data_IF_532879224251
#
_entry.id   IF_532879224251
#
_cell.length_a   1.000
_cell.length_b   1.000
_cell.length_c   1.000
_cell.angle_alpha   90.00
_cell.angle_beta   90.00
_cell.angle_gamma   90.00
#
_symmetry.space_group_name_H-M   'P 1'
#
loop_
_entity.id
_entity.type
_entity.pdbx_description
1 polymer ?
#
# COMPACT_ATOMS: atom_id res chain seq x y z
N UNK A 1 24.27 -5.00 9.84
CA UNK A 1 23.05 -5.00 9.91
C UNK A 1 22.50 -5.39 9.16
N UNK A 2 22.12 -3.82 8.00
CA UNK A 2 21.50 -3.42 7.08
C UNK A 2 21.67 -4.74 5.92
N UNK A 3 22.97 -4.87 5.39
CA UNK A 3 23.35 -5.77 4.42
C UNK A 3 23.32 -7.26 4.76
N UNK A 4 23.10 -7.63 5.94
CA UNK A 4 22.79 -8.96 6.38
C UNK A 4 21.45 -9.51 5.86
N UNK A 5 20.27 -8.30 6.73
CA UNK A 5 18.94 -7.92 6.66
C UNK A 5 18.30 -8.21 4.96
N UNK A 6 19.32 -7.23 3.87
CA UNK A 6 19.07 -7.27 2.80
C UNK A 6 19.34 -8.70 2.19
N UNK A 7 20.20 -8.88 2.20
CA UNK A 7 20.52 -10.00 1.11
C UNK A 7 19.70 -11.27 2.16
N UNK A 8 19.51 -11.21 3.17
CA UNK A 8 18.23 -12.50 3.61
C UNK A 8 17.23 -12.60 2.90
N UNK A 9 16.75 -11.37 2.88
CA UNK A 9 15.26 -10.55 2.20
C UNK A 9 15.57 -11.19 0.99
N UNK A 10 16.89 -10.98 -0.32
CA UNK A 10 16.44 -11.93 -1.56
C UNK A 10 16.91 -12.77 -1.65
N UNK A 11 17.26 -13.41 -0.60
CA UNK A 11 17.48 -14.91 -0.83
C UNK A 11 15.98 -15.20 -0.46
N UNK A 12 14.75 -15.02 0.46
CA UNK A 12 13.61 -15.19 0.64
C UNK A 12 12.54 -14.95 -0.46
N UNK A 13 12.66 -13.48 -1.29
CA UNK A 13 12.38 -13.67 -2.43
C UNK A 13 12.90 -14.62 -3.69
N UNK A 14 13.58 -14.98 -3.34
CA UNK A 14 14.42 -15.84 -4.97
C UNK A 14 13.86 -17.14 -4.70
N UNK A 15 13.29 -18.20 -3.18
CA UNK A 15 12.58 -18.79 -3.32
C UNK A 15 11.39 -18.96 -3.61
N UNK A 16 10.91 -17.64 -3.33
CA UNK A 16 9.09 -17.48 -4.15
C UNK A 16 9.22 -18.05 -5.31
N UNK A 17 10.57 -17.20 -5.82
CA UNK A 17 10.51 -17.14 -7.56
C UNK A 17 10.86 -19.24 -7.89
N UNK A 18 11.09 -19.77 -7.25
CA UNK A 18 12.23 -21.41 -7.17
C UNK A 18 10.79 -22.17 -6.94
N UNK A 19 9.63 -21.70 -6.19
CA UNK A 19 8.52 -22.07 -5.63
C UNK A 19 7.46 -22.23 -6.89
N UNK A 20 7.39 -20.56 -7.15
CA UNK A 20 6.73 -20.92 -8.46
C UNK A 20 7.10 -21.52 -9.57
N UNK A 21 8.36 -21.30 -10.28
CA UNK A 21 8.61 -22.08 -11.07
C UNK A 21 8.45 -23.80 -11.08
N UNK A 22 8.47 -24.44 -9.50
CA UNK A 22 8.36 -25.59 -9.30
C UNK A 22 7.19 -25.87 -9.60
N UNK A 23 5.67 -25.27 -9.32
CA UNK A 23 4.81 -24.81 -9.37
C UNK A 23 4.16 -25.39 -10.93
N UNK A 24 4.55 -24.42 -11.34
CA UNK A 24 4.14 -24.41 -12.91
C UNK A 24 4.95 -25.28 -13.51
N UNK A 25 5.39 -26.41 -13.27
CA UNK A 25 5.54 -27.60 -14.07
C UNK A 25 4.35 -29.05 -13.98
N UNK A 26 3.47 -28.43 -12.85
CA UNK A 26 2.38 -29.19 -12.28
C UNK A 26 1.34 -28.21 -12.47
N UNK A 27 1.01 -27.39 -12.73
CA UNK A 27 -0.49 -26.69 -13.23
C UNK A 27 -0.84 -26.63 -14.14
N UNK A 28 -2.40 -26.68 -13.65
CA UNK A 28 -3.29 -26.58 -14.78
C UNK A 28 -2.82 -25.57 -15.96
N UNK A 29 -2.86 -25.56 -17.61
CA UNK A 29 -2.78 -24.92 -18.23
C UNK A 29 -2.70 -23.01 -18.12
N UNK A 30 -4.31 -23.15 -17.61
CA UNK A 30 -4.58 -21.74 -17.43
C UNK A 30 -3.96 -21.18 -16.08
N UNK A 31 -3.11 -21.62 -15.24
CA UNK A 31 -2.37 -21.03 -14.34
C UNK A 31 -0.83 -20.90 -14.76
N UNK A 32 -0.27 -21.90 -15.19
CA UNK A 32 0.65 -22.09 -15.68
C UNK A 32 1.51 -20.25 -16.38
N UNK A 33 1.26 -19.68 -16.80
CA UNK A 33 1.43 -18.68 -17.15
C UNK A 33 1.63 -17.57 -16.27
N UNK A 34 0.45 -17.73 -15.43
CA UNK A 34 0.76 -16.56 -14.11
C UNK A 34 1.53 -17.11 -13.25
N UNK A 35 1.96 -18.18 -12.95
CA UNK A 35 3.36 -18.80 -11.95
C UNK A 35 4.41 -18.63 -12.78
N UNK A 36 3.99 -18.95 -14.26
CA UNK A 36 5.79 -18.23 -14.54
C UNK A 36 6.12 -16.92 -14.71
N UNK A 37 4.99 -15.83 -14.72
CA UNK A 37 5.08 -14.41 -14.35
C UNK A 37 5.44 -14.09 -12.96
N UNK A 38 4.99 -14.57 -12.05
CA UNK A 38 5.19 -14.38 -10.82
C UNK A 38 7.24 -15.22 -10.22
N UNK A 39 6.96 -16.25 -11.20
CA UNK A 39 8.53 -16.87 -10.62
C UNK A 39 9.29 -15.72 -11.50
N UNK A 40 9.54 -15.14 -12.67
CA UNK A 40 10.26 -14.26 -13.36
C UNK A 40 10.66 -12.67 -12.58
N UNK A 41 9.26 -12.42 -12.05
CA UNK A 41 9.31 -10.67 -11.05
C UNK A 41 10.11 -11.42 -9.83
N UNK A 42 9.71 -12.68 -9.21
CA UNK A 42 10.27 -12.72 -7.95
C UNK A 42 11.99 -13.30 -7.79
N UNK A 43 12.63 -13.58 -9.54
CA UNK A 43 14.32 -13.91 -9.66
C UNK A 43 14.00 -12.85 -9.96
N UNK A 44 13.84 -11.41 -10.44
CA UNK A 44 14.27 -10.07 -11.35
C UNK A 44 14.32 -9.37 -9.77
N UNK A 45 13.24 -8.96 -9.01
CA UNK A 45 13.61 -8.23 -7.81
C UNK A 45 14.37 -8.78 -6.72
N UNK A 46 14.70 -9.84 -6.48
CA UNK A 46 15.53 -11.15 -5.63
C UNK A 46 16.85 -9.80 -5.42
N UNK A 47 17.11 -9.35 -6.46
CA UNK A 47 18.73 -8.27 -6.43
C UNK A 47 18.84 -7.38 -7.47
N UNK A 48 17.62 -7.19 -7.91
CA UNK A 48 17.56 -6.00 -8.53
C UNK A 48 16.56 -4.82 -8.24
N UNK A 49 16.21 -3.55 -8.83
CA UNK A 49 14.84 -2.73 -8.75
C UNK A 49 13.96 -3.07 -9.60
N UNK A 50 12.82 -3.33 -9.76
CA UNK A 50 11.81 -3.37 -10.51
C UNK A 50 12.02 -2.79 -11.59
N UNK A 51 11.47 -2.87 -12.87
CA UNK A 51 11.13 -2.00 -13.80
C UNK A 51 9.72 -2.25 -14.56
N UNK A 52 8.88 -2.99 -13.91
CA UNK A 52 7.46 -3.11 -14.56
C UNK A 52 6.85 -3.92 -13.18
N UNK A 53 5.22 -2.62 -13.45
CA UNK A 53 4.49 -2.60 -12.90
C UNK A 53 4.40 -3.64 -11.68
N UNK A 54 4.14 -5.01 -12.36
CA UNK A 54 3.91 -6.04 -12.02
C UNK A 54 5.23 -7.09 -10.87
N UNK A 55 6.44 -6.15 -11.31
CA UNK A 55 7.46 -6.67 -10.56
C UNK A 55 7.47 -5.57 -9.46
N UNK A 56 7.09 -4.09 -9.41
CA UNK A 56 6.91 -3.49 -8.19
C UNK A 56 5.82 -4.23 -7.21
N UNK A 57 4.78 -4.50 -7.65
CA UNK A 57 3.77 -5.16 -6.88
C UNK A 57 4.11 -6.37 -5.88
N UNK A 58 5.18 -7.02 -6.86
CA UNK A 58 5.69 -8.84 -6.73
C UNK A 58 6.31 -8.13 -5.28
N UNK A 59 7.50 -7.13 -5.71
CA UNK A 59 7.87 -6.72 -4.34
C UNK A 59 7.58 -6.47 -3.09
N UNK A 60 6.49 -5.27 -3.36
CA UNK A 60 5.85 -4.12 -2.40
C UNK A 60 5.31 -5.59 -1.69
N UNK A 61 4.51 -6.74 -2.61
CA UNK A 61 3.93 -7.69 -1.33
C UNK A 61 4.80 -8.34 -0.56
N UNK A 62 6.24 -9.16 -1.37
CA UNK A 62 6.91 -9.67 -0.44
C UNK A 62 7.58 -8.42 0.60
N UNK A 63 7.85 -7.65 0.39
CA UNK A 63 8.40 -6.57 1.38
C UNK A 63 7.06 -6.61 2.64
N UNK A 64 6.03 -6.44 2.19
CA UNK A 64 4.65 -6.47 3.38
C UNK A 64 4.95 -7.37 4.20
N UNK A 65 5.16 -8.79 3.25
CA UNK A 65 5.11 -9.71 3.98
C UNK A 65 5.80 -10.19 4.87
N UNK A 66 7.64 -9.90 4.67
CA UNK A 66 8.27 -10.30 5.38
C UNK A 66 8.79 -9.25 6.99
N UNK A 67 8.06 -8.25 6.77
CA UNK A 67 7.48 -7.31 7.68
C UNK A 67 6.50 -7.74 8.71
N UNK A 68 5.54 -8.73 7.97
CA UNK A 68 4.38 -9.07 9.16
C UNK A 68 4.83 -10.02 9.86
N UNK A 69 6.03 -11.43 9.19
CA UNK A 69 6.27 -12.09 9.68
C UNK A 69 7.05 -11.61 11.17
N UNK A 70 7.95 -10.38 10.72
CA UNK A 70 9.11 -9.91 12.17
C UNK A 70 7.41 -9.00 12.63
N UNK A 71 6.63 -9.59 12.90
CA UNK A 71 5.82 -9.58 13.99
C UNK A 71 4.95 -7.79 13.91
N UNK A 72 4.91 -7.08 12.71
CA UNK A 72 4.71 -5.90 12.83
C UNK A 72 2.93 -5.82 12.63
N UNK A 73 2.08 -5.45 12.76
CA UNK A 73 0.64 -5.19 13.01
C UNK A 73 0.32 -4.52 11.99
N UNK A 74 0.21 -3.31 12.32
CA UNK A 74 -0.56 -2.65 11.29
C UNK A 74 0.99 -2.04 10.35
N UNK A 75 1.07 -2.84 8.98
CA UNK A 75 1.52 -2.45 7.88
C UNK A 75 1.58 -2.06 6.85
N UNK A 76 0.75 -0.33 6.69
CA UNK A 76 0.17 0.40 5.57
C UNK A 76 1.16 0.15 3.91
N UNK A 77 0.82 0.36 3.49
CA UNK A 77 1.31 0.59 2.02
C UNK A 77 1.37 1.70 1.92
N UNK A 78 0.45 2.87 2.19
CA UNK A 78 1.08 4.13 2.19
C UNK A 78 0.55 4.61 0.72
N UNK A 79 0.85 5.72 0.23
CA UNK A 79 0.56 5.99 -1.07
C UNK A 79 0.94 5.24 -2.12
N UNK A 80 -0.22 4.00 -2.36
CA UNK A 80 0.05 2.61 -3.92
C UNK A 80 0.48 4.27 -5.27
N UNK A 81 -0.83 4.71 -5.13
CA UNK A 81 -0.99 5.67 -6.80
C UNK A 81 -0.28 6.50 -6.83
N UNK A 82 1.45 6.98 -5.74
CA UNK A 82 1.91 7.78 -6.03
C UNK A 82 3.25 7.53 -6.69
N UNK A 83 3.82 5.92 -5.61
CA UNK A 83 4.98 5.03 -5.92
C UNK A 83 5.38 4.25 -6.69
N UNK A 84 3.77 3.59 -7.20
CA UNK A 84 3.53 2.59 -7.72
C UNK A 84 3.19 2.89 -9.85
N UNK A 85 3.14 4.71 -9.90
CA UNK A 85 2.49 4.91 -11.06
C UNK A 85 3.43 5.49 -11.88
N UNK A 86 4.95 5.35 -11.58
CA UNK A 86 5.79 5.82 -12.70
C UNK A 86 5.86 4.48 -13.18
N UNK A 87 5.96 3.31 -12.66
CA UNK A 87 5.84 1.84 -13.80
C UNK A 87 4.83 1.76 -14.57
N UNK A 88 3.44 1.87 -13.81
CA UNK A 88 1.91 1.69 -14.00
C UNK A 88 1.73 2.61 -15.50
N UNK A 89 2.08 4.35 -15.59
CA UNK A 89 2.74 4.66 -16.62
C UNK A 89 3.18 4.21 -17.96
N UNK A 90 4.65 3.99 -17.33
CA UNK A 90 5.63 3.51 -18.48
C UNK A 90 5.39 1.93 -18.83
N UNK A 91 4.33 0.83 -18.07
CA UNK A 91 3.77 0.11 -19.45
C UNK A 91 2.73 0.14 -19.81
N UNK A 92 2.07 1.24 -19.44
CA UNK A 92 1.02 1.59 -20.30
C UNK A 92 1.23 2.06 -21.64
N UNK A 93 2.54 3.36 -21.52
CA UNK A 93 2.83 3.83 -22.65
C UNK A 93 3.78 2.69 -23.60
N UNK A 94 4.14 1.51 -22.92
CA UNK A 94 4.63 0.69 -23.78
C UNK A 94 4.17 -0.29 -24.50
N UNK A 95 2.55 -0.43 -24.07
CA UNK A 95 1.67 -1.33 -24.36
C UNK A 95 2.09 -2.88 -24.13
N UNK A 96 2.75 -2.49 -22.67
CA UNK A 96 3.19 -4.09 -21.73
C UNK A 96 1.54 -4.66 -21.20
N UNK A 97 1.04 -3.13 -20.70
CA UNK A 97 0.08 -3.36 -19.67
C UNK A 97 -1.07 -3.16 -20.15
N UNK A 98 -2.16 -3.61 -20.47
CA UNK A 98 -3.48 -3.30 -20.60
C UNK A 98 -4.38 -2.90 -18.84
N UNK A 99 -5.36 -2.19 -19.33
CA UNK A 99 -6.15 -1.75 -18.03
C UNK A 99 -6.65 -2.93 -17.19
N UNK A 100 -7.29 -3.95 -18.09
CA UNK A 100 -7.93 -5.06 -17.28
C UNK A 100 -6.54 -6.02 -16.86
N UNK A 101 -5.69 -5.86 -17.51
CA UNK A 101 -4.21 -6.58 -16.77
C UNK A 101 -3.75 -6.03 -15.08
N UNK A 102 -3.92 -4.49 -15.40
CA UNK A 102 -3.83 -3.63 -14.11
C UNK A 102 -5.00 -3.96 -12.84
N UNK A 103 -5.98 -3.77 -13.53
CA UNK A 103 -7.29 -4.03 -12.49
C UNK A 103 -6.81 -5.57 -11.72
N UNK A 104 -6.77 -6.23 -12.45
CA UNK A 104 -6.82 -7.44 -12.00
C UNK A 104 -5.55 -7.86 -11.09
N UNK A 105 -4.21 -7.14 -11.50
CA UNK A 105 -3.05 -7.47 -10.66
C UNK A 105 -3.85 -6.48 -9.03
N UNK A 106 -3.98 -4.99 -9.28
CA UNK A 106 -4.68 -4.53 -8.10
C UNK A 106 -5.78 -5.42 -7.31
N UNK A 107 -6.72 -6.00 -8.16
CA UNK A 107 -7.54 -6.73 -7.42
C UNK A 107 -6.81 -8.26 -6.62
N UNK A 108 -6.66 -9.12 -7.03
CA UNK A 108 -5.17 -9.75 -6.47
C UNK A 108 -4.37 -9.24 -5.56
N UNK A 109 -4.06 -7.92 -5.28
CA UNK A 109 -3.48 -7.59 -4.46
C UNK A 109 -4.22 -7.59 -3.03
N UNK A 110 -5.35 -6.35 -3.35
CA UNK A 110 -6.18 -6.44 -2.30
C UNK A 110 -7.23 -7.75 -1.87
N UNK A 111 -7.73 -8.67 -2.48
CA UNK A 111 -7.66 -10.18 -2.02
C UNK A 111 -6.92 -10.73 -1.38
N UNK A 112 -5.05 -10.36 -1.58
CA UNK A 112 -4.04 -11.13 -0.67
C UNK A 112 -4.03 -10.28 0.33
N UNK A 113 -4.30 -9.13 0.48
CA UNK A 113 -4.22 -8.34 1.86
C UNK A 113 -5.54 -8.55 2.26
N UNK A 114 -6.62 -8.85 2.74
CA UNK A 114 -7.55 -9.50 2.85
C UNK A 114 -7.33 -10.74 3.80
N UNK A 115 -6.62 -11.69 2.96
CA UNK A 115 -6.85 -13.45 3.51
C UNK A 115 -5.54 -13.18 4.31
N UNK A 116 -4.71 -11.99 4.67
CA UNK A 116 -3.85 -12.10 6.11
C UNK A 116 -4.54 -12.00 7.34
N UNK A 117 -5.93 -11.59 7.43
CA UNK A 117 -7.07 -11.34 8.50
C UNK A 117 -6.37 -9.81 9.22
N UNK A 118 -5.60 -9.15 8.83
CA UNK A 118 -5.14 -7.82 9.45
C UNK A 118 -5.49 -6.61 8.37
N UNK A 119 -6.31 -6.97 7.33
CA UNK A 119 -6.55 -5.48 6.42
C UNK A 119 -7.18 -4.73 7.25
N UNK A 120 -8.09 -4.97 7.86
CA UNK A 120 -8.43 -3.74 9.26
C UNK A 120 -7.66 -2.83 9.56
N UNK A 121 -6.00 -2.77 9.38
CA UNK A 121 -5.21 -1.86 9.73
C UNK A 121 -3.75 -1.70 8.39
N UNK A 122 -3.88 -1.96 7.33
CA UNK A 122 -3.58 -2.23 6.36
C UNK A 122 -4.17 -1.07 5.24
N UNK A 123 -3.49 0.37 5.37
CA UNK A 123 -4.22 1.18 4.87
C UNK A 123 -3.27 1.45 3.27
N UNK A 124 -4.15 1.81 2.65
CA UNK A 124 -3.77 2.56 1.34
C UNK A 124 -4.38 3.73 0.94
N UNK A 125 -3.43 4.88 0.53
CA UNK A 125 -3.53 6.17 0.49
C UNK A 125 -3.80 6.74 -1.37
N UNK A 126 -4.15 7.40 -1.40
CA UNK A 126 -4.53 7.78 -2.73
C UNK A 126 -4.89 9.38 -2.78
N UNK A 127 -4.42 9.57 -4.25
CA UNK A 127 -4.71 11.07 -3.95
C UNK A 127 -3.71 12.24 -3.07
N UNK A 128 -4.35 13.61 -2.98
CA UNK A 128 -3.41 14.31 -2.13
C UNK A 128 -2.64 15.33 -3.21
N UNK A 129 -1.92 16.15 -2.42
CA UNK A 129 -0.83 17.06 -3.03
C UNK A 129 0.17 16.18 -3.05
N UNK A 130 1.40 16.38 -4.06
CA UNK A 130 2.65 16.18 -3.85
C UNK A 130 3.39 16.82 -3.04
N UNK A 131 4.84 16.65 -2.86
CA UNK A 131 5.67 17.77 -1.93
C UNK A 131 5.80 18.85 -2.69
N UNK A 132 6.05 19.04 -3.77
CA UNK A 132 5.97 20.15 -4.49
C UNK A 132 4.53 20.77 -4.49
N UNK A 133 3.30 20.57 -4.01
CA UNK A 133 2.28 21.01 -3.99
C UNK A 133 1.32 21.22 -4.82
N UNK A 134 1.53 20.06 -5.91
CA UNK A 134 1.13 19.90 -6.81
C UNK A 134 -0.18 19.12 -6.73
N UNK A 135 -1.24 18.86 -7.40
CA UNK A 135 -2.69 17.34 -7.31
C UNK A 135 -1.88 16.21 -7.63
N UNK A 136 -1.77 15.33 -6.70
CA UNK A 136 -1.38 13.78 -6.94
C UNK A 136 -2.16 13.03 -7.55
N UNK A 137 -3.66 13.43 -7.70
CA UNK A 137 -4.67 12.72 -8.65
C UNK A 137 -4.30 12.05 -9.74
N UNK A 138 -4.09 11.01 -9.85
CA UNK A 138 -3.61 10.09 -11.21
C UNK A 138 -4.11 8.93 -11.78
N UNK A 139 -4.27 8.26 -13.25
CA UNK A 139 -4.74 7.02 -13.40
C UNK A 139 -4.50 6.27 -12.62
N UNK A 140 -3.85 5.69 -11.95
CA UNK A 140 -3.58 4.55 -11.02
C UNK A 140 -4.29 4.88 -9.79
N UNK A 141 -4.77 6.69 -8.96
CA UNK A 141 -5.23 6.81 -8.17
C UNK A 141 -7.26 6.07 -8.56
N UNK A 142 -7.57 6.39 -9.96
CA UNK A 142 -8.56 5.95 -10.25
C UNK A 142 -9.31 4.62 -10.54
N UNK A 143 -7.45 3.61 -10.90
CA UNK A 143 -7.63 2.39 -10.77
C UNK A 143 -7.92 1.52 -9.15
N UNK A 144 -7.38 2.04 -8.77
CA UNK A 144 -7.41 1.50 -7.61
C UNK A 144 -8.58 1.70 -6.64
N UNK A 145 -9.54 3.10 -6.46
CA UNK A 145 -11.06 3.38 -6.69
C UNK A 145 -11.84 1.74 -7.33
N UNK A 146 -11.32 1.33 -8.55
CA UNK A 146 -12.27 0.57 -9.72
C UNK A 146 -12.00 -0.46 -9.20
N UNK A 147 -10.84 -1.02 -8.19
CA UNK A 147 -10.52 -2.04 -8.09
C UNK A 147 -11.18 -2.87 -6.47
N UNK A 148 -10.91 -1.76 -5.82
CA UNK A 148 -12.41 -1.98 -4.58
C UNK A 148 -13.26 -1.86 -4.36
N UNK A 149 -14.00 -0.98 -5.89
CA UNK A 149 -15.41 -1.31 -5.96
C UNK A 149 -15.78 -3.02 -6.29
N UNK A 150 -14.84 -3.02 -7.54
CA UNK A 150 -15.11 -4.38 -7.98
C UNK A 150 -15.27 -5.27 -7.07
N UNK A 151 -14.10 -5.36 -6.18
CA UNK A 151 -13.60 -6.84 -5.40
C UNK A 151 -14.91 -6.36 -4.51
N UNK A 152 -15.93 -5.62 -3.63
CA UNK A 152 -16.67 -5.46 -2.74
C UNK A 152 -15.94 -6.05 -1.53
N UNK A 153 -14.95 -6.12 -0.96
CA UNK A 153 -14.55 -6.49 0.08
C UNK A 153 -14.10 -5.07 1.25
N UNK A 154 -14.69 -5.69 2.44
CA UNK A 154 -14.83 -4.45 3.38
C UNK A 154 -13.12 -4.20 3.80
N UNK A 155 -11.95 -4.81 3.17
CA UNK A 155 -10.40 -4.25 3.51
C UNK A 155 -9.84 -4.32 2.46
N UNK A 156 -8.83 -4.27 2.36
CA UNK A 156 -8.03 -3.25 2.93
C UNK A 156 -8.45 -1.69 2.70
N UNK A 157 -8.34 -1.15 4.23
CA UNK A 157 -8.32 0.34 4.37
C UNK A 157 -8.05 1.22 3.32
N UNK A 158 -9.05 2.02 3.01
CA UNK A 158 -8.58 2.37 1.79
C UNK A 158 -8.82 4.25 1.94
N UNK A 159 -7.96 5.15 1.90
CA UNK A 159 -8.35 6.51 2.24
C UNK A 159 -7.64 7.40 1.34
N UNK A 160 -8.50 8.58 0.50
CA UNK A 160 -8.73 9.32 -0.24
C UNK A 160 -8.33 10.84 0.22
N UNK A 161 -7.46 11.12 0.16
CA UNK A 161 -6.72 12.36 0.38
C UNK A 161 -7.39 13.72 -0.57
N UNK A 162 -8.02 14.54 -0.18
CA UNK A 162 -8.99 15.41 -1.22
C UNK A 162 -7.91 16.79 -0.33
N UNK A 163 -8.18 17.67 -1.77
CA UNK A 163 -6.84 18.73 -1.51
C UNK A 163 -8.17 20.27 -2.03
N UNK A 164 -7.56 21.10 -2.20
CA UNK A 164 -8.45 22.52 -2.73
C UNK A 164 -7.74 21.93 -4.19
N UNK A 165 -9.00 22.01 -4.90
CA UNK A 165 -8.96 22.03 -7.32
C UNK A 165 -8.81 20.50 -6.99
N UNK A 166 -9.24 19.86 -6.20
CA UNK A 166 -9.25 18.39 -6.36
C UNK A 166 -10.09 18.06 -7.77
N UNK A 167 -9.59 17.00 -9.04
CA UNK A 167 -10.49 17.11 -10.04
C UNK A 167 -11.68 16.31 -9.43
N UNK A 168 -13.09 16.65 -9.78
CA UNK A 168 -14.82 16.53 -9.24
C UNK A 168 -14.77 15.45 -9.76
N UNK A 169 -14.16 14.56 -10.83
CA UNK A 169 -14.39 13.08 -11.51
C UNK A 169 -13.56 12.56 -10.20
N UNK A 170 -12.99 12.70 -9.48
CA UNK A 170 -12.02 11.79 -8.67
C UNK A 170 -13.19 11.81 -6.92
N UNK A 171 -13.52 13.00 -6.44
CA UNK A 171 -14.32 12.78 -5.70
C UNK A 171 -15.91 12.42 -6.31
N UNK A 172 -16.45 12.27 -6.75
CA UNK A 172 -17.62 11.56 -7.19
C UNK A 172 -17.30 9.85 -7.52
N UNK A 173 -16.11 9.53 -7.87
CA UNK A 173 -15.54 8.66 -7.88
C UNK A 173 -15.27 7.69 -6.49
N UNK A 174 -14.82 8.22 -5.60
CA UNK A 174 -14.38 8.06 -3.84
C UNK A 174 -16.11 7.96 -3.55
N UNK A 175 -17.42 8.76 -3.85
CA UNK A 175 -18.78 9.25 -3.20
C UNK A 175 -19.28 8.08 -3.64
N UNK A 176 -18.94 7.47 -5.06
CA UNK A 176 -19.80 6.28 -5.06
C UNK A 176 -19.73 5.33 -5.40
N UNK A 177 -18.09 4.51 -4.72
CA UNK A 177 -17.49 3.64 -3.63
C UNK A 177 -17.95 3.65 -2.40
N UNK A 178 -17.85 5.17 -1.72
CA UNK A 178 -18.77 5.06 -0.41
C UNK A 178 -20.16 4.72 -0.47
N UNK A 179 -20.67 4.93 -1.26
CA UNK A 179 -22.25 4.86 -1.29
C UNK A 179 -23.03 3.34 -1.61
N UNK A 180 -21.74 2.25 -2.07
CA UNK A 180 -22.42 0.91 -1.98
C UNK A 180 -21.95 0.86 -1.17
N UNK A 181 -22.09 1.03 0.10
CA UNK A 181 -21.97 0.91 1.87
C UNK A 181 -20.65 0.04 2.44
N UNK A 182 -19.35 -0.22 1.58
CA UNK A 182 -17.84 -0.41 1.84
C UNK A 182 -17.31 0.52 2.81
N UNK A 183 -18.01 1.59 3.18
CA UNK A 183 -17.58 2.57 4.28
C UNK A 183 -15.86 3.45 3.79
N UNK A 184 -15.53 2.76 2.56
CA UNK A 184 -14.20 3.08 2.14
C UNK A 184 -14.52 4.03 0.71
N UNK A 185 -13.98 4.54 0.20
CA UNK A 185 -12.64 5.43 0.71
C UNK A 185 -12.52 6.22 1.88
N UNK A 186 -12.01 6.37 3.21
CA UNK A 186 -11.71 7.50 4.07
C UNK A 186 -12.09 8.83 3.05
N UNK A 187 -12.38 9.80 3.78
CA UNK A 187 -11.67 11.25 3.27
C UNK A 187 -10.75 11.73 3.97
N UNK A 188 -9.81 12.17 3.47
CA UNK A 188 -8.82 13.09 4.45
C UNK A 188 -8.66 14.48 3.36
N UNK A 189 -8.63 15.45 4.43
CA UNK A 189 -8.79 16.87 3.99
C UNK A 189 -6.99 17.20 4.43
N UNK A 190 -6.62 17.02 3.25
CA UNK A 190 -5.25 18.12 2.98
C UNK A 190 -4.97 19.15 4.06
N UNK A 191 -5.87 20.74 3.66
CA UNK A 191 -6.23 21.32 4.03
C UNK A 191 -5.96 21.72 5.59
N UNK A 192 -6.25 20.56 5.97
CA UNK A 192 -6.71 20.71 7.51
C UNK A 192 -4.96 19.41 8.19
N UNK A 193 -5.03 18.54 7.47
CA UNK A 193 -3.81 17.66 8.06
C UNK A 193 -2.46 18.19 7.75
N UNK A 194 -2.05 18.81 6.34
CA UNK A 194 -0.95 19.68 6.45
C UNK A 194 -0.42 20.07 7.26
N UNK A 195 -1.34 21.52 7.29
CA UNK A 195 -1.42 22.75 8.38
C UNK A 195 -0.79 22.11 10.14
N UNK A 196 -1.30 20.89 10.13
CA UNK A 196 -1.49 20.34 11.68
C UNK A 196 0.12 19.53 11.83
N UNK A 197 0.59 18.97 10.92
CA UNK A 197 1.68 17.93 11.09
C UNK A 197 2.96 19.52 11.16
N UNK A 198 2.40 20.34 9.81
CA UNK A 198 3.84 21.62 9.77
C UNK A 198 3.98 21.99 11.51
N UNK A 199 2.66 22.62 12.52
CA UNK A 199 2.55 22.69 13.66
C UNK A 199 3.53 22.02 14.32
N UNK A 200 3.76 20.87 14.43
CA UNK A 200 4.92 19.74 14.85
C UNK A 200 6.42 19.74 14.46
N UNK A 201 6.52 21.10 13.25
CA UNK A 201 8.19 21.27 13.32
C UNK A 201 8.33 20.15 11.93
N UNK A 202 7.23 19.47 11.05
CA UNK A 202 7.90 19.00 10.05
C UNK A 202 8.04 19.95 8.94
N UNK A 203 8.93 19.47 7.98
CA UNK A 203 8.66 20.13 6.92
C UNK A 203 7.70 19.91 5.90
N UNK A 204 7.49 20.78 5.15
CA UNK A 204 6.31 20.89 4.98
C UNK A 204 6.34 19.90 3.42
N UNK A 205 7.07 20.08 2.74
CA UNK A 205 7.22 18.58 1.46
C UNK A 205 7.45 16.97 2.25
N UNK A 206 7.64 16.90 3.57
CA UNK A 206 7.15 15.77 4.54
C UNK A 206 5.95 16.06 4.83
N UNK A 207 5.19 16.95 5.13
CA UNK A 207 4.12 16.87 5.44
C UNK A 207 2.96 16.75 4.25
N UNK A 208 3.26 16.96 2.93
CA UNK A 208 2.94 16.62 2.05
C UNK A 208 2.77 15.60 1.91
N UNK A 209 3.72 14.98 1.81
CA UNK A 209 3.73 12.99 1.39
C UNK A 209 3.27 12.11 2.73
N UNK A 210 2.40 13.05 3.33
CA UNK A 210 1.64 12.02 4.66
C UNK A 210 0.80 11.10 3.55
N UNK A 211 1.02 9.71 4.50
CA UNK A 211 -0.10 8.95 4.30
C UNK A 211 -0.82 8.00 6.08
N UNK A 212 -1.69 7.02 5.87
CA UNK A 212 -2.22 6.76 6.76
C UNK A 212 -1.57 5.54 7.08
N UNK A 213 -1.60 5.18 8.51
CA UNK A 213 -0.86 4.23 8.92
C UNK A 213 -2.43 3.44 10.21
N UNK A 214 -2.48 1.84 10.18
CA UNK A 214 -3.55 1.63 10.94
C UNK A 214 -4.94 1.90 10.11
N UNK A 215 -5.80 2.53 11.17
CA UNK A 215 -7.06 2.73 10.95
C UNK A 215 -7.23 4.31 9.79
N UNK A 216 -6.60 5.76 10.74
CA UNK A 216 -6.61 6.78 10.18
C UNK A 216 -5.76 7.62 10.51
N UNK A 217 -4.54 7.13 11.01
CA UNK A 217 -3.31 7.90 12.23
C UNK A 217 -2.28 8.34 10.62
N UNK A 218 -2.37 9.49 11.03
CA UNK A 218 -1.57 10.24 9.83
C UNK A 218 -0.13 10.14 10.05
N UNK A 219 0.81 9.91 9.10
CA UNK A 219 2.16 9.04 9.42
C UNK A 219 2.81 10.15 8.42
N UNK A 220 4.33 9.98 8.50
CA UNK A 220 4.94 10.68 7.73
C UNK A 220 6.24 9.16 6.91
N UNK A 221 6.04 9.17 5.79
CA UNK A 221 6.64 7.74 5.56
C UNK A 221 8.11 8.03 5.70
N UNK A 222 9.17 7.14 6.41
CA UNK A 222 11.04 7.05 6.50
C UNK A 222 10.83 8.20 7.33
N UNK A 223 9.91 8.91 8.12
CA UNK A 223 10.35 10.24 9.00
C UNK A 223 9.80 9.83 10.44
N UNK A 224 9.09 8.57 10.61
CA UNK A 224 8.78 8.78 11.59
C UNK A 224 9.03 7.04 11.93
N UNK A 225 9.43 6.83 13.08
CA UNK A 225 9.68 5.65 13.79
C UNK A 225 8.71 4.47 13.10
N UNK A 226 8.89 3.23 13.19
CA UNK A 226 7.61 2.06 12.58
C UNK A 226 6.82 2.63 13.77
N UNK A 227 5.33 2.35 13.52
CA UNK A 227 4.46 2.19 14.32
C UNK A 227 4.21 0.84 15.05
N UNK A 228 4.69 0.88 16.06
CA UNK A 228 4.70 -0.07 17.67
C UNK A 228 4.04 0.77 18.57
N UNK A 229 3.11 0.16 18.61
CA UNK A 229 2.65 0.34 20.30
C UNK A 229 3.29 -0.25 21.26
N UNK A 230 3.27 0.81 22.14
CA UNK A 230 3.54 0.25 24.08
C UNK A 230 2.21 -0.26 24.05
N UNK A 231 2.63 -1.25 24.66
CA UNK A 231 0.92 -1.46 25.64
C UNK A 231 1.07 -0.51 27.40
N UNK A 232 0.15 0.49 27.38
CA UNK A 232 0.52 1.28 28.94
C UNK A 232 -0.69 0.46 29.54
N UNK A 233 -0.50 -0.06 30.76
CA UNK A 233 -1.44 -0.50 31.99
C UNK A 233 -2.18 0.60 32.88
N UNK A 234 -2.45 1.02 32.54
CA UNK A 234 -3.37 2.53 33.51
C UNK A 234 -3.97 2.20 34.80
N UNK A 235 -4.68 1.18 34.62
CA UNK A 235 -4.75 0.74 35.83
C UNK A 235 -3.81 0.37 36.60
N UNK A 236 -2.33 -0.36 36.24
CA UNK A 236 -1.33 -0.80 37.41
C UNK A 236 -0.83 0.37 37.88
N UNK A 237 -1.04 1.60 37.17
CA UNK A 237 -0.07 2.93 37.61
C UNK A 237 -1.37 3.85 38.45
N UNK A 238 -2.69 3.70 38.21
CA UNK A 238 -3.67 3.81 39.36
C UNK A 238 -3.57 3.20 40.21
N UNK A 239 -3.51 1.47 40.43
CA UNK A 239 -2.89 1.11 41.94
C UNK A 239 -1.54 1.88 42.58
N UNK A 240 -0.51 1.71 41.65
CA UNK A 240 0.45 2.23 42.32
C UNK A 240 0.52 3.73 43.32
N UNK A 241 -0.17 4.41 42.10
CA UNK A 241 -0.60 5.86 42.65
C UNK A 241 -1.99 5.60 44.11
N UNK A 242 -2.06 4.86 44.42
CA UNK A 242 -3.19 4.60 45.59
C UNK A 242 -2.60 4.25 46.48
N UNK A 243 -1.48 3.44 46.65
CA UNK A 243 -0.99 2.56 47.28
C UNK A 243 0.35 3.15 47.73
N UNK A 244 1.34 4.33 47.38
CA UNK A 244 2.17 5.26 47.76
C UNK A 244 1.98 5.87 48.74
#
# INVERSE_FOLDING_TARGET
AAHIAMTAFGTFVRQYGDAADSLAQTAPPDCRDSLAAMARACHKVAGNPPETFREALQLLWLAHTAFVWEGRYAMAFGRMDQFLYPYYRRDREAGRLTRDEALELLACTLYKIADTGRDDVCNIAIGGVLPDGTGGVNELSHRLLEAVDRCGIPGPNLSARLYKGVPEEFLDACLRVIGTGLGYPALMNDEVNIPALARHGYALEDCRDYCMVGCIENFLPGKQPPWSDGRFNSPKYLEYALND
#
